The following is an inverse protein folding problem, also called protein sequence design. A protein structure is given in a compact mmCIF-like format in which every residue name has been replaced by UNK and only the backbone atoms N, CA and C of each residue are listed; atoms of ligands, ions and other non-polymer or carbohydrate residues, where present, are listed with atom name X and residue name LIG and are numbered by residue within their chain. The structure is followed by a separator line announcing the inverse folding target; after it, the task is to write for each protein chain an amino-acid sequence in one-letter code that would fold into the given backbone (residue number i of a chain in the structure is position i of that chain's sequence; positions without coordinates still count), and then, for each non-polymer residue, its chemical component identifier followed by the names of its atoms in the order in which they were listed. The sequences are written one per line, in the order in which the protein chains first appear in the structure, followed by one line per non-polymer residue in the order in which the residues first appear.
data_IF_341730663114
#
_entry.id   IF_341730663114
#
_cell.length_a   1.000
_cell.length_b   1.000
_cell.length_c   1.000
_cell.angle_alpha   90.00
_cell.angle_beta   90.00
_cell.angle_gamma   90.00
#
_symmetry.space_group_name_H-M   'P 1'
#
loop_
_entity.id
_entity.type
_entity.pdbx_description
1 polymer ?
#
# COMPACT_ATOMS: atom_id res chain seq x y z
N UNK A 1 8.50 -20.23 3.43
CA UNK A 1 7.74 -21.48 4.29
C UNK A 1 8.98 -20.69 6.18
N UNK A 2 8.07 -20.71 6.91
CA UNK A 2 8.21 -20.31 8.05
C UNK A 2 8.31 -21.80 8.54
N UNK A 3 9.59 -21.94 9.17
CA UNK A 3 10.00 -23.08 10.49
C UNK A 3 9.74 -22.53 11.59
N UNK A 4 9.32 -23.11 12.90
CA UNK A 4 9.12 -23.26 13.86
C UNK A 4 9.99 -24.06 14.97
N UNK A 5 11.03 -23.91 15.41
CA UNK A 5 11.60 -24.72 16.80
C UNK A 5 11.23 -24.70 17.40
N UNK A 6 10.42 -25.82 18.45
CA UNK A 6 10.53 -26.19 19.93
C UNK A 6 11.69 -26.65 20.49
N UNK A 7 11.96 -26.63 21.71
CA UNK A 7 12.89 -27.24 23.07
C UNK A 7 12.35 -28.63 23.20
N UNK A 8 10.99 -28.89 23.45
CA UNK A 8 10.68 -30.17 23.77
C UNK A 8 9.27 -30.68 22.52
N UNK A 9 9.25 -30.20 21.62
CA UNK A 9 8.17 -30.59 20.51
C UNK A 9 9.07 -30.87 18.79
N UNK A 10 8.40 -31.73 18.25
CA UNK A 10 9.11 -31.48 16.65
C UNK A 10 9.02 -30.14 15.65
N UNK A 11 9.96 -30.18 15.45
CA UNK A 11 9.95 -28.73 13.84
C UNK A 11 8.69 -29.36 13.31
N UNK A 12 7.84 -27.89 13.06
CA UNK A 12 6.84 -27.44 12.11
C UNK A 12 7.44 -26.85 11.09
N UNK A 13 7.28 -27.44 9.72
CA UNK A 13 6.92 -26.65 8.83
C UNK A 13 5.88 -26.10 7.90
N UNK A 14 5.45 -24.43 8.30
CA UNK A 14 4.17 -24.04 7.75
C UNK A 14 4.60 -23.62 6.29
N UNK A 15 3.47 -23.99 5.35
CA UNK A 15 3.83 -23.09 3.78
C UNK A 15 3.24 -21.64 4.31
N UNK A 16 3.73 -20.78 3.80
CA UNK A 16 3.44 -19.45 3.61
C UNK A 16 3.36 -19.16 1.89
N UNK A 17 1.81 -19.66 1.93
CA UNK A 17 1.47 -18.78 0.45
C UNK A 17 1.41 -17.53 0.31
N UNK A 18 1.90 -16.85 -0.91
CA UNK A 18 1.17 -15.22 -0.96
C UNK A 18 -0.10 -14.69 -0.40
N UNK A 19 0.41 -14.07 0.52
CA UNK A 19 -0.90 -13.22 1.37
C UNK A 19 -2.17 -13.12 0.31
N UNK A 20 -3.72 -13.32 0.23
CA UNK A 20 -4.54 -13.19 -0.71
C UNK A 20 -4.36 -11.60 -1.00
N UNK A 21 -3.99 -10.41 -0.64
CA UNK A 21 -3.65 -8.99 -1.02
C UNK A 21 -2.70 -8.43 -1.23
N UNK A 22 -1.76 -7.89 -2.36
CA UNK A 22 -0.83 -7.40 -2.96
C UNK A 22 -0.32 -6.82 -1.58
N UNK A 23 1.14 -6.77 -1.95
CA UNK A 23 2.21 -5.99 -0.90
C UNK A 23 1.84 -4.76 -0.76
N UNK A 24 2.68 -4.14 0.46
CA UNK A 24 1.64 -2.82 1.01
C UNK A 24 2.82 -1.83 0.08
N UNK A 25 3.56 -2.00 -0.08
CA UNK A 25 4.38 -1.25 -1.27
C UNK A 25 3.90 -0.85 -2.68
N UNK A 26 3.36 -2.17 -3.21
CA UNK A 26 2.29 -2.11 -4.47
C UNK A 26 0.93 -1.13 -4.46
N UNK A 27 0.94 -1.44 -3.32
CA UNK A 27 -0.49 0.25 -2.48
C UNK A 27 0.10 1.30 -2.53
N UNK A 28 1.17 1.58 -2.17
CA UNK A 28 1.80 2.64 -2.12
C UNK A 28 2.43 3.24 -4.03
N UNK A 29 2.42 2.32 -4.57
CA UNK A 29 2.89 2.57 -5.72
C UNK A 29 1.53 2.84 -6.86
N UNK A 30 0.40 2.17 -6.14
CA UNK A 30 -1.23 2.14 -6.75
C UNK A 30 -1.48 3.76 -6.78
N UNK A 31 -1.36 4.14 -5.03
CA UNK A 31 -1.89 5.05 -4.43
C UNK A 31 -1.15 6.37 -5.40
N UNK A 32 0.25 6.43 -5.07
CA UNK A 32 1.35 7.25 -5.84
C UNK A 32 0.65 7.79 -6.96
N UNK A 33 1.18 6.98 -7.70
CA UNK A 33 0.57 6.99 -9.01
C UNK A 33 -0.23 7.30 -9.88
N UNK A 34 -1.26 7.26 -9.22
CA UNK A 34 -2.83 7.89 -9.23
C UNK A 34 -3.37 9.44 -8.84
N UNK A 35 -2.62 9.85 -7.68
CA UNK A 35 -2.97 11.42 -7.13
C UNK A 35 -1.50 12.31 -7.43
N UNK A 36 -1.52 13.52 -7.56
CA UNK A 36 -0.78 14.21 -7.82
C UNK A 36 -0.05 14.91 -6.10
N UNK A 37 0.36 13.69 -5.56
CA UNK A 37 1.08 13.82 -4.18
C UNK A 37 2.43 12.69 -3.99
N UNK A 38 3.27 13.51 -3.14
CA UNK A 38 4.49 12.78 -2.93
C UNK A 38 4.45 11.92 -1.49
N UNK A 39 4.37 10.29 -1.63
CA UNK A 39 4.59 9.99 -0.54
C UNK A 39 5.78 9.18 -0.31
N UNK A 40 5.68 7.72 0.02
CA UNK A 40 7.18 7.56 0.40
C UNK A 40 7.95 6.74 -1.05
N UNK A 41 7.11 6.29 -1.80
CA UNK A 41 7.71 5.62 -3.05
C UNK A 41 8.09 6.63 -4.28
N UNK A 42 7.82 7.26 -4.39
CA UNK A 42 8.01 8.48 -5.51
C UNK A 42 9.28 9.34 -4.38
N UNK A 43 9.15 9.67 -3.47
CA UNK A 43 10.37 9.88 -3.16
C UNK A 43 11.79 9.04 -3.33
N UNK A 44 11.69 7.74 -2.76
CA UNK A 44 12.41 7.03 -3.09
C UNK A 44 13.41 6.65 -4.86
N UNK A 45 11.78 7.02 -5.60
CA UNK A 45 12.61 6.86 -7.18
C UNK A 45 12.86 8.35 -7.40
N UNK A 46 12.94 9.14 -6.90
CA UNK A 46 13.48 10.72 -7.02
C UNK A 46 15.20 10.89 -6.00
N UNK A 47 15.52 9.42 -5.93
CA UNK A 47 16.47 9.37 -5.36
C UNK A 47 16.92 10.30 -4.27
N UNK A 48 15.57 10.26 -3.24
CA UNK A 48 15.37 11.11 -1.94
C UNK A 48 15.51 10.15 -0.61
N UNK A 49 17.08 10.20 -0.51
CA UNK A 49 17.69 9.08 0.67
C UNK A 49 16.60 8.53 1.89
N UNK A 50 15.69 8.01 1.96
CA UNK A 50 14.63 7.78 3.18
C UNK A 50 15.33 7.23 4.19
N UNK A 51 15.73 7.99 5.42
CA UNK A 51 16.02 7.83 6.68
C UNK A 51 15.22 7.73 7.40
N UNK A 52 15.12 7.12 8.55
CA UNK A 52 14.11 6.86 9.23
C UNK A 52 13.67 8.02 9.94
N UNK A 53 14.59 9.33 9.94
CA UNK A 53 13.95 10.68 9.99
C UNK A 53 13.58 11.33 8.84
N UNK A 54 13.47 10.44 8.08
CA UNK A 54 12.28 11.18 6.80
C UNK A 54 11.55 12.58 7.68
N UNK A 55 11.68 13.88 7.65
CA UNK A 55 10.83 15.05 8.28
C UNK A 55 9.96 14.67 8.11
N UNK A 56 8.60 14.39 9.04
CA UNK A 56 6.76 14.56 8.69
C UNK A 56 6.88 15.60 8.25
N UNK A 57 6.59 14.88 6.83
CA UNK A 57 6.29 15.70 5.89
C UNK A 57 4.58 16.13 6.22
N UNK A 58 3.74 16.43 6.47
CA UNK A 58 2.58 16.40 6.44
C UNK A 58 1.32 15.35 5.17
N UNK A 59 2.23 15.87 3.93
CA UNK A 59 1.59 15.05 2.83
C UNK A 59 2.12 13.61 2.98
N UNK A 60 3.09 13.03 3.76
CA UNK A 60 3.41 11.83 2.97
C UNK A 60 2.24 11.13 4.20
N UNK A 61 2.70 11.54 5.02
CA UNK A 61 1.96 10.90 6.27
C UNK A 61 0.19 10.92 5.59
N UNK A 62 -0.22 11.48 5.00
CA UNK A 62 -1.47 11.42 4.31
C UNK A 62 -1.51 10.56 3.46
N UNK A 63 -0.39 10.51 2.37
CA UNK A 63 -0.40 9.17 1.53
C UNK A 63 -0.18 7.89 2.41
N UNK A 64 0.07 7.66 3.65
CA UNK A 64 0.46 6.83 3.98
C UNK A 64 -1.22 6.14 4.90
N UNK A 65 -1.61 7.43 4.99
CA UNK A 65 -3.53 6.83 5.35
C UNK A 65 -4.15 6.62 4.14
N UNK A 66 -4.08 7.09 3.30
CA UNK A 66 -4.36 6.67 1.95
C UNK A 66 -4.50 4.93 1.50
N UNK A 67 -2.65 4.92 1.89
CA UNK A 67 -2.42 3.45 1.60
C UNK A 67 -3.25 2.44 2.52
N UNK A 68 -3.13 2.61 3.67
CA UNK A 68 -3.46 2.36 4.93
C UNK A 68 -5.19 1.79 4.91
N UNK A 69 -5.88 3.04 4.41
CA UNK A 69 -7.26 2.70 4.26
C UNK A 69 -7.40 1.77 3.00
N UNK A 70 -6.67 1.42 1.97
CA UNK A 70 -7.09 0.75 0.57
C UNK A 70 -6.57 -0.63 1.30
N UNK A 71 -5.59 -0.73 1.57
CA UNK A 71 -5.04 -1.96 2.24
C UNK A 71 -6.33 -3.01 3.16
N UNK A 72 -7.17 -1.66 3.77
CA UNK A 72 -7.78 -2.31 4.97
C UNK A 72 -9.26 -2.81 3.88
N UNK A 73 -9.71 -2.01 3.14
CA UNK A 73 -10.42 -2.38 2.21
C UNK A 73 -10.26 -3.47 1.27
N UNK A 74 -9.09 -4.02 1.16
CA UNK A 74 -8.66 -5.32 0.17
C UNK A 74 -8.67 -6.33 1.28
N UNK A 75 -8.81 -6.03 2.47
CA UNK A 75 -8.78 -7.15 3.64
C UNK A 75 -10.54 -7.62 4.24
N UNK A 76 -11.32 -6.07 3.92
CA UNK A 76 -12.57 -6.46 4.42
C UNK A 76 -13.20 -6.22 3.57
N UNK A 77 -12.93 -5.97 1.94
CA UNK A 77 -14.22 -5.80 1.00
C UNK A 77 -14.26 -4.67 0.65
N UNK A 78 -14.83 -3.96 -0.98
CA UNK A 78 -14.38 -3.10 -1.19
C UNK A 78 -16.17 -2.21 -0.74
N UNK A 79 -15.87 -1.12 0.04
CA UNK A 79 -17.17 -0.06 0.04
C UNK A 79 -17.41 0.80 -0.85
N UNK A 80 -18.24 2.10 -0.78
CA UNK A 80 -18.21 3.04 -1.15
C UNK A 80 -16.94 3.89 -1.43
N UNK A 81 -17.09 4.47 -2.45
CA UNK A 81 -15.71 5.78 -2.20
C UNK A 81 -16.14 6.70 -1.84
N UNK A 82 -17.18 7.39 -1.19
CA UNK A 82 -17.48 8.33 -0.69
C UNK A 82 -17.63 7.82 0.97
N UNK A 83 -17.29 6.41 1.35
CA UNK A 83 -16.99 5.84 2.92
C UNK A 83 -15.40 5.70 2.72
N UNK A 84 -14.63 5.08 1.82
CA UNK A 84 -13.56 5.12 2.33
C UNK A 84 -12.58 6.56 2.16
N UNK A 85 -13.20 7.51 1.57
CA UNK A 85 -12.73 9.38 1.56
C UNK A 85 -13.31 9.61 2.94
N UNK A 86 -13.99 9.32 3.31
CA UNK A 86 -14.65 9.73 4.65
C UNK A 86 -13.68 8.75 6.04
N UNK A 87 -13.49 7.59 5.88
CA UNK A 87 -12.75 6.58 6.34
C UNK A 87 -10.68 7.80 6.76
N UNK A 88 -10.46 7.86 5.33
CA UNK A 88 -8.93 8.52 4.91
C UNK A 88 -9.20 9.60 5.60
N UNK A 89 -10.28 10.71 6.10
CA UNK A 89 -10.45 12.05 6.45
C UNK A 89 -10.05 11.73 8.39
N UNK A 90 -11.11 10.34 8.52
CA UNK A 90 -11.30 10.58 10.17
C UNK A 90 -9.76 9.62 10.45
N UNK A 91 -9.13 8.81 9.54
CA UNK A 91 -7.60 8.60 9.89
C UNK A 91 -6.44 9.46 9.83
N UNK A 92 -6.41 10.39 9.02
CA UNK A 92 -5.67 11.83 9.24
C UNK A 92 -6.07 12.47 10.11
N UNK A 93 -6.85 12.72 10.50
CA UNK A 93 -7.59 13.43 11.90
C UNK A 93 -7.31 12.83 13.35
N UNK A 94 -7.51 11.81 13.71
CA UNK A 94 -7.16 10.83 14.51
C UNK A 94 -5.58 10.69 14.77
N UNK A 95 -4.49 11.09 13.82
CA UNK A 95 -3.29 10.97 13.47
C UNK A 95 -2.99 12.53 13.67
N UNK A 96 -3.81 13.30 13.85
CA UNK A 96 -2.97 14.86 14.37
C UNK A 96 -2.98 15.36 13.05
N UNK A 97 -2.61 15.27 11.70
CA UNK A 97 -2.55 15.75 10.33
C UNK A 97 -3.86 15.81 9.39
N UNK A 98 -3.64 16.73 8.60
CA UNK A 98 -4.52 17.26 7.44
C UNK A 98 -4.80 16.52 6.35
N UNK A 99 -5.81 15.75 6.19
CA UNK A 99 -6.26 14.69 4.59
C UNK A 99 -5.75 16.00 3.68
N UNK A 100 -5.92 15.55 2.33
CA UNK A 100 -5.58 16.13 1.03
C UNK A 100 -7.15 15.74 0.33
N UNK A 101 -7.51 16.37 -0.41
CA UNK A 101 -9.19 15.93 -1.07
C UNK A 101 -8.31 14.83 -2.01
N UNK A 102 -8.89 13.74 -1.91
CA UNK A 102 -9.43 12.62 -3.23
C UNK A 102 -11.16 12.75 -3.64
N UNK A 103 -10.73 12.78 -4.79
CA UNK A 103 -11.75 12.32 -5.72
C UNK A 103 -12.34 10.78 -5.93
N UNK A 104 -13.56 10.77 -5.82
CA UNK A 104 -14.46 9.18 -6.40
C UNK A 104 -13.39 8.87 -7.19
N UNK A 105 -13.10 9.36 -8.55
CA UNK A 105 -12.61 9.09 -9.76
C UNK A 105 -11.05 8.78 -9.87
N UNK A 106 -10.52 9.23 -8.26
CA UNK A 106 -9.36 8.84 -8.25
C UNK A 106 -8.91 7.85 -7.49
N UNK A 107 -10.26 7.61 -6.33
CA UNK A 107 -10.38 5.98 -5.40
C UNK A 107 -10.54 5.24 -6.91
N UNK A 108 -11.22 5.57 -7.63
CA UNK A 108 -12.13 4.36 -8.47
C UNK A 108 -10.41 3.77 -9.68
N UNK A 109 -9.76 5.07 -9.68
CA UNK A 109 -8.41 4.89 -10.63
C UNK A 109 -7.30 3.87 -9.74
N UNK A 110 -7.35 4.45 -8.23
CA UNK A 110 -6.31 3.67 -7.96
C UNK A 110 -6.85 2.13 -8.09
N UNK A 111 -7.81 1.93 -7.70
CA UNK A 111 -8.82 0.62 -7.16
C UNK A 111 -8.55 -0.29 -8.59
N UNK A 112 -8.32 0.38 -9.15
CA UNK A 112 -8.05 -0.14 -10.62
C UNK A 112 -6.87 -0.91 -11.08
N UNK A 113 -5.71 0.37 -10.52
CA UNK A 113 -4.22 -0.15 -10.67
C UNK A 113 -3.79 -1.19 -9.63
N UNK A 114 -4.94 -0.87 -8.33
CA UNK A 114 -4.71 -2.40 -7.44
C UNK A 114 -5.08 -3.78 -7.75
N UNK A 115 -6.31 -3.78 -8.74
CA UNK A 115 -6.70 -4.94 -9.54
C UNK A 115 -5.50 -5.58 -10.21
N UNK A 116 -5.27 -4.90 -11.48
CA UNK A 116 -4.46 -5.06 -12.22
C UNK A 116 -2.83 -5.18 -11.68
N UNK A 117 -1.99 -4.57 -10.44
CA UNK A 117 -1.30 -5.61 -9.88
C UNK A 117 -1.72 -7.00 -9.03
N UNK A 118 -2.80 -6.79 -8.40
CA UNK A 118 -3.09 -8.10 -8.10
C UNK A 118 -2.76 -9.22 -8.89
N UNK A 119 -3.77 -9.33 -10.17
CA UNK A 119 -3.33 -10.30 -11.25
C UNK A 119 -2.31 -10.46 -11.62
N UNK A 120 -0.83 -8.94 -11.79
CA UNK A 120 0.12 -9.89 -12.11
C UNK A 120 0.87 -10.31 -10.96
N UNK A 121 0.78 -10.02 -9.85
CA UNK A 121 1.74 -10.48 -8.74
C UNK A 121 0.80 -11.91 -8.52
N UNK A 122 -0.62 -12.33 -8.49
CA UNK A 122 -1.07 -13.65 -8.58
C UNK A 122 -0.15 -14.48 -9.82
N UNK A 123 -0.22 -14.27 -10.89
CA UNK A 123 0.28 -15.03 -12.32
C UNK A 123 1.82 -15.08 -12.01
N UNK A 124 3.08 -14.29 -10.68
CA UNK A 124 4.67 -14.54 -10.58
C UNK A 124 4.54 -16.34 -9.98
N UNK A 125 5.55 -16.94 -10.41
CA UNK A 125 5.73 -18.11 -9.64
C UNK A 125 6.60 -18.18 -8.45
N UNK A 126 6.64 -18.77 -7.57
CA UNK A 126 7.80 -18.53 -6.31
C UNK A 126 8.62 -17.88 -6.44
N UNK A 127 9.35 -17.06 -6.30
CA UNK A 127 10.71 -16.63 -6.31
C UNK A 127 10.50 -15.58 -7.59
N UNK A 128 9.32 -15.20 -8.47
CA UNK A 128 9.47 -14.37 -9.15
C UNK A 128 9.33 -12.73 -8.99
N UNK A 129 9.69 -12.00 -10.03
CA UNK A 129 9.83 -10.99 -9.60
C UNK A 129 8.93 -9.79 -10.41
N UNK A 130 8.59 -8.52 -10.25
CA UNK A 130 8.20 -7.72 -11.03
C UNK A 130 8.73 -5.93 -10.80
N UNK A 131 8.85 -5.45 -12.09
CA UNK A 131 9.30 -3.80 -12.08
C UNK A 131 8.09 -3.22 -12.27
N UNK A 132 8.14 -2.02 -11.10
CA UNK A 132 6.76 -1.20 -11.02
C UNK A 132 7.84 0.04 -11.59
N UNK A 133 7.41 1.14 -12.11
CA UNK A 133 7.94 2.49 -12.46
C UNK A 133 7.52 3.43 -12.57
N UNK A 134 7.60 4.84 -11.93
CA UNK A 134 6.68 5.79 -12.14
C UNK A 134 7.25 6.65 -13.44
N UNK A 135 6.33 7.10 -14.08
CA UNK A 135 6.79 7.69 -15.04
C UNK A 135 7.20 9.07 -14.97
N UNK A 136 8.17 9.39 -15.91
CA UNK A 136 8.90 10.73 -15.58
C UNK A 136 7.47 12.17 -15.82
N UNK A 137 7.61 13.02 -14.78
CA UNK A 137 6.90 13.96 -14.53
C UNK A 137 7.56 15.38 -15.15
#
# INVERSE_FOLDING_TARGET
MLRIEGTCVPVEDILCPKQGVIAHDMIHYAVEKNIARRGFLSRVAADEVPGYAMAHEGEAEAVERLVECIQAELWSGRGAAAELIALYRLSCAARGHAAFDVSEVEVAAIRREVDDLAIRWAALPIGGSMVLAFAAR
#
